data_IF_505142694454
#
_entry.id   IF_505142694454
#
_cell.length_a   1.000
_cell.length_b   1.000
_cell.length_c   1.000
_cell.angle_alpha   90.00
_cell.angle_beta   90.00
_cell.angle_gamma   90.00
#
_symmetry.space_group_name_H-M   'P 1'
#
loop_
_entity.id
_entity.type
_entity.pdbx_description
1 polymer ?
#
# COMPACT_ATOMS: atom_id res chain seq x y z
N UNK A 1 -17.38 11.59 -1.86
CA UNK A 1 -17.42 11.38 -0.49
C UNK A 1 -16.36 11.93 0.10
N UNK A 2 -15.03 12.22 0.00
CA UNK A 2 -14.11 12.64 0.62
C UNK A 2 -14.23 14.26 1.00
N UNK A 3 -14.51 14.58 -0.19
CA UNK A 3 -14.28 16.22 -0.56
C UNK A 3 -15.59 16.89 0.53
N UNK A 4 -16.74 15.75 0.50
CA UNK A 4 -17.81 16.07 1.69
C UNK A 4 -17.48 16.26 2.87
N UNK A 5 -16.84 14.94 3.35
CA UNK A 5 -16.49 14.78 5.03
C UNK A 5 -15.25 15.86 5.18
N UNK A 6 -14.87 15.89 4.39
CA UNK A 6 -13.38 16.69 4.89
C UNK A 6 -14.09 18.56 5.02
N UNK A 7 -14.60 18.47 4.06
CA UNK A 7 -15.57 20.12 3.75
C UNK A 7 -16.49 20.26 5.38
N UNK A 8 -17.23 19.35 5.53
CA UNK A 8 -18.02 19.40 6.80
C UNK A 8 -16.73 19.17 8.13
N UNK A 9 -15.62 18.76 8.23
CA UNK A 9 -15.37 18.54 9.45
C UNK A 9 -14.04 19.80 9.39
N UNK A 10 -13.86 20.72 8.18
CA UNK A 10 -13.72 21.97 8.01
C UNK A 10 -14.30 23.37 8.49
N UNK A 11 -15.91 22.67 8.13
CA UNK A 11 -16.70 23.87 8.56
C UNK A 11 -17.06 24.01 10.32
N UNK A 12 -16.59 22.80 10.33
CA UNK A 12 -16.99 22.87 12.51
C UNK A 12 -16.14 22.40 13.08
N UNK A 13 -14.62 22.66 12.62
CA UNK A 13 -13.37 22.72 13.40
C UNK A 13 -13.09 21.14 13.73
N UNK A 14 -11.73 21.13 13.63
CA UNK A 14 -10.99 20.06 13.92
C UNK A 14 -10.10 19.66 13.23
N UNK A 15 -8.93 18.29 13.69
CA UNK A 15 -8.18 18.17 12.37
C UNK A 15 -8.54 16.62 11.67
N UNK A 16 -7.90 17.13 10.73
CA UNK A 16 -8.32 15.60 9.73
C UNK A 16 -7.47 15.01 9.08
N UNK A 17 -7.14 13.28 9.35
CA UNK A 17 -6.63 12.69 9.24
C UNK A 17 -7.37 11.38 8.18
N UNK A 18 -6.52 11.39 6.90
CA UNK A 18 -7.55 10.82 6.08
C UNK A 18 -6.71 9.29 5.51
N UNK A 19 -7.32 8.46 6.22
CA UNK A 19 -6.41 7.19 5.97
C UNK A 19 -7.24 6.32 4.81
N UNK A 20 -6.53 5.84 3.76
CA UNK A 20 -6.55 4.73 2.54
C UNK A 20 -5.77 3.83 2.43
N UNK A 21 -5.47 3.02 1.91
CA UNK A 21 -4.68 1.72 0.94
C UNK A 21 -3.73 2.60 -0.42
N UNK A 22 -3.01 2.40 -0.59
CA UNK A 22 -2.03 2.42 -2.06
C UNK A 22 -2.74 1.54 -3.06
N UNK A 23 -2.80 0.26 -2.35
CA UNK A 23 -3.36 -0.88 -3.26
C UNK A 23 -4.34 -1.61 -2.40
N UNK A 24 -5.88 -1.49 -2.92
CA UNK A 24 -6.57 -2.13 -2.34
C UNK A 24 -6.35 -3.71 -2.24
N UNK A 25 -6.37 -4.55 -0.92
CA UNK A 25 -6.12 -6.15 -1.00
C UNK A 25 -6.62 -7.05 -1.58
N UNK A 26 -8.00 -6.96 -1.27
CA UNK A 26 -8.77 -7.87 -1.48
C UNK A 26 -9.60 -7.72 -3.02
N UNK A 27 -9.43 -6.14 -3.93
CA UNK A 27 -10.07 -5.77 -5.33
C UNK A 27 -8.55 -5.61 -6.25
N UNK A 28 -7.85 -5.38 -5.88
CA UNK A 28 -6.14 -4.95 -6.77
C UNK A 28 -6.49 -3.97 -7.30
N UNK A 29 -7.23 -2.86 -7.09
CA UNK A 29 -7.35 -1.72 -7.36
C UNK A 29 -6.12 -0.69 -6.91
N UNK A 30 -5.88 0.58 -7.23
CA UNK A 30 -5.33 1.59 -6.64
C UNK A 30 -5.98 2.79 -5.66
N UNK A 31 -6.00 2.78 -5.11
CA UNK A 31 -6.40 4.25 -4.04
C UNK A 31 -5.70 5.58 -5.38
N UNK A 32 -7.00 6.21 -4.93
CA UNK A 32 -7.05 7.59 -6.03
C UNK A 32 -5.98 8.65 -4.92
N UNK A 33 -4.45 8.40 -5.12
CA UNK A 33 -4.15 9.24 -4.23
C UNK A 33 -3.83 10.73 -4.86
N UNK A 34 -4.40 10.80 -6.38
CA UNK A 34 -4.03 11.88 -6.87
C UNK A 34 -5.06 13.00 -6.64
N UNK A 35 -5.80 12.43 -6.62
CA UNK A 35 -7.25 12.94 -6.22
C UNK A 35 -7.28 12.98 -5.36
N UNK A 36 -7.05 12.33 -4.22
CA UNK A 36 -7.09 12.82 -2.45
C UNK A 36 -5.83 13.50 -2.18
N UNK A 37 -4.69 13.71 -3.01
CA UNK A 37 -3.80 14.73 -2.80
C UNK A 37 -4.59 15.98 -3.53
N UNK A 38 -4.73 16.07 -4.44
CA UNK A 38 -5.38 17.48 -5.32
C UNK A 38 -6.16 18.12 -4.12
N UNK A 39 -6.86 17.53 -2.96
CA UNK A 39 -8.09 18.27 -2.01
C UNK A 39 -6.99 18.84 -0.91
N UNK A 40 -5.52 18.43 -0.98
CA UNK A 40 -5.12 19.48 -0.14
C UNK A 40 -4.98 20.90 -0.39
N UNK A 41 -5.28 21.20 -1.75
CA UNK A 41 -5.03 22.69 -2.19
C UNK A 41 -6.13 23.51 -1.43
N UNK A 42 -7.46 22.71 -1.43
CA UNK A 42 -8.99 23.12 -0.59
C UNK A 42 -8.61 23.03 0.96
N UNK A 43 -8.58 22.04 1.59
CA UNK A 43 -8.53 21.62 2.81
C UNK A 43 -7.36 21.03 3.68
N UNK A 44 -7.79 21.41 5.09
CA UNK A 44 -6.06 21.49 5.50
C UNK A 44 -6.36 19.73 6.05
N UNK A 45 -5.64 18.98 5.66
CA UNK A 45 -5.62 17.06 6.19
C UNK A 45 -4.38 16.74 6.48
N UNK A 46 -4.45 15.57 7.12
CA UNK A 46 -2.58 14.93 6.97
C UNK A 46 -3.47 13.65 6.70
N UNK A 47 -2.73 12.74 5.67
CA UNK A 47 -2.56 11.79 4.61
C UNK A 47 -1.72 10.76 5.07
N UNK A 48 -2.44 9.54 5.62
CA UNK A 48 -1.88 8.30 5.88
C UNK A 48 -2.07 7.29 4.71
N UNK A 49 -1.32 6.48 4.41
CA UNK A 49 -1.33 5.40 3.10
C UNK A 49 -0.86 4.19 4.16
N UNK A 50 -1.83 3.04 3.60
CA UNK A 50 -1.30 2.12 4.22
C UNK A 50 -0.79 1.25 2.62
N UNK A 51 0.61 1.31 2.08
CA UNK A 51 0.97 0.46 1.00
C UNK A 51 1.69 -0.49 0.94
N UNK A 52 1.18 -1.50 1.69
CA UNK A 52 1.42 -2.83 2.01
C UNK A 52 1.39 -3.68 1.12
N UNK A 53 0.70 -3.42 -0.35
CA UNK A 53 0.68 -4.56 -1.51
C UNK A 53 1.31 -3.68 -2.06
N UNK A 54 1.41 -2.22 -2.27
CA UNK A 54 2.02 -1.52 -3.53
C UNK A 54 3.52 -1.47 -3.33
N UNK A 55 4.43 -1.26 -1.89
CA UNK A 55 5.54 -1.49 -1.87
C UNK A 55 6.60 -2.55 -1.97
N UNK A 56 7.18 -2.27 -2.79
CA UNK A 56 7.92 -3.57 -3.79
C UNK A 56 7.54 -3.88 -5.08
N UNK A 57 6.47 -3.39 -5.33
CA UNK A 57 5.30 -4.34 -6.40
C UNK A 57 5.73 -2.69 -7.92
N UNK A 58 5.03 -1.46 -6.78
CA UNK A 58 4.49 -0.09 -7.73
C UNK A 58 5.57 0.68 -8.02
N UNK A 59 5.56 1.66 -8.42
CA UNK A 59 6.57 2.51 -8.78
C UNK A 59 8.05 1.85 -9.45
N UNK A 60 8.74 3.34 -10.12
CA UNK A 60 9.94 3.11 -11.25
C UNK A 60 10.63 2.57 -10.46
N UNK A 61 10.66 2.44 -8.65
CA UNK A 61 12.01 2.28 -8.16
C UNK A 61 11.38 1.00 -6.90
N UNK A 62 10.08 0.67 -6.86
CA UNK A 62 9.43 -0.04 -6.11
C UNK A 62 8.95 0.81 -4.77
N UNK A 63 9.15 2.32 -4.67
CA UNK A 63 8.39 2.81 -3.58
C UNK A 63 7.22 3.06 -3.37
N UNK A 64 6.39 1.83 -4.37
CA UNK A 64 5.12 1.87 -4.25
C UNK A 64 4.08 2.91 -4.81
N UNK A 65 3.13 3.02 -4.45
CA UNK A 65 2.11 3.35 -4.88
C UNK A 65 1.49 5.07 -5.48
N UNK A 66 2.45 5.65 -3.95
CA UNK A 66 2.27 7.13 -4.19
C UNK A 66 3.51 7.52 -5.10
N UNK A 67 4.40 6.80 -5.43
CA UNK A 67 5.46 7.07 -6.58
C UNK A 67 4.77 6.80 -7.64
N UNK A 68 4.10 5.41 -7.71
CA UNK A 68 3.06 5.11 -9.38
C UNK A 68 2.67 6.17 -9.75
N UNK A 69 1.74 7.27 -8.63
CA UNK A 69 0.96 8.39 -8.93
C UNK A 69 1.85 9.47 -8.84
N UNK A 70 3.32 9.60 -8.43
CA UNK A 70 3.74 10.80 -8.39
C UNK A 70 3.44 11.75 -7.49
N UNK A 71 3.03 11.03 -6.36
CA UNK A 71 2.68 12.03 -5.34
C UNK A 71 3.30 11.55 -4.31
N UNK A 72 4.30 10.62 -3.69
CA UNK A 72 4.67 10.23 -3.22
C UNK A 72 5.28 11.53 -1.81
N UNK A 73 5.76 12.29 -2.28
CA UNK A 73 6.12 13.57 -0.87
C UNK A 73 4.57 14.08 -0.61
N UNK A 74 3.42 13.99 -0.75
CA UNK A 74 2.75 14.73 -0.34
C UNK A 74 2.01 13.96 0.48
N UNK A 75 2.63 12.37 0.87
CA UNK A 75 2.19 11.66 1.78
C UNK A 75 2.72 12.00 3.23
N UNK A 76 1.41 12.15 4.14
CA UNK A 76 2.18 12.37 5.50
C UNK A 76 2.76 11.48 6.47
N UNK A 77 1.94 10.49 6.08
CA UNK A 77 2.29 9.13 6.67
C UNK A 77 2.40 8.05 6.28
N UNK A 78 3.42 7.18 5.52
CA UNK A 78 3.80 5.87 4.50
C UNK A 78 3.94 4.95 5.28
N UNK A 79 2.60 4.12 5.69
CA UNK A 79 2.74 3.14 6.33
C UNK A 79 2.76 1.97 4.84
N UNK A 80 4.01 0.74 5.53
CA UNK A 80 4.00 -0.50 4.96
C UNK A 80 4.62 -1.89 5.70
N UNK A 81 4.54 -3.12 5.32
CA UNK A 81 4.77 -3.96 5.82
C UNK A 81 6.39 -4.63 5.08
N UNK A 82 6.53 -5.55 5.60
CA UNK A 82 7.88 -6.84 4.97
C UNK A 82 7.23 -7.79 4.51
N UNK A 83 6.03 -7.68 5.30
CA UNK A 83 5.23 -9.97 5.37
C UNK A 83 4.92 -9.92 3.76
N UNK A 84 4.87 -9.08 2.75
CA UNK A 84 4.21 -9.27 1.22
C UNK A 84 5.63 -8.92 0.31
N UNK A 85 6.00 -8.56 -0.52
CA UNK A 85 6.91 -8.25 -0.93
C UNK A 85 8.49 -8.26 -0.75
N UNK A 86 8.78 -7.85 0.44
CA UNK A 86 9.77 -8.32 1.03
C UNK A 86 10.11 -10.05 1.74
N UNK A 87 9.14 -10.74 1.82
CA UNK A 87 8.83 -12.08 2.37
C UNK A 87 9.33 -12.43 3.43
N UNK A 88 9.42 -11.24 4.73
CA UNK A 88 9.95 -11.03 5.67
C UNK A 88 8.99 -11.05 7.20
N UNK A 89 9.37 -10.21 7.88
CA UNK A 89 8.49 -9.40 9.49
C UNK A 89 8.63 -8.63 9.52
N UNK A 90 7.56 -8.07 9.91
CA UNK A 90 7.20 -6.96 10.66
C UNK A 90 6.92 -5.50 9.98
N UNK A 91 6.69 -4.24 9.85
CA UNK A 91 6.40 -3.32 9.38
C UNK A 91 6.91 -1.80 9.62
N UNK A 92 7.10 -1.35 9.17
CA UNK A 92 7.59 0.41 9.37
C UNK A 92 6.42 1.67 8.69
N UNK A 93 6.52 2.69 9.58
CA UNK A 93 6.06 4.01 8.99
C UNK A 93 7.63 4.86 8.61
N UNK A 94 6.65 5.90 7.58
CA UNK A 94 7.91 6.72 7.46
C UNK A 94 7.20 7.92 7.40
N UNK A 95 7.26 8.98 7.84
CA UNK A 95 7.03 10.73 7.76
C UNK A 95 8.09 11.61 8.39
N UNK A 96 7.68 13.24 8.41
CA UNK A 96 8.55 13.65 9.30
C UNK A 96 9.42 13.19 10.44
N UNK A 97 10.55 13.96 11.17
CA UNK A 97 11.15 13.65 12.21
C UNK A 97 10.36 13.65 13.33
N UNK A 98 8.98 15.08 13.91
CA UNK A 98 8.79 15.66 14.66
C UNK A 98 7.14 14.32 14.82
N UNK A 99 6.74 14.00 13.92
CA UNK A 99 5.66 12.55 14.00
C UNK A 99 6.16 11.62 14.22
N UNK A 100 7.54 11.35 13.65
CA UNK A 100 7.91 9.75 14.03
C UNK A 100 8.53 9.92 15.35
N UNK A 101 8.67 11.44 15.88
CA UNK A 101 8.80 11.56 17.43
C UNK A 101 7.78 11.27 18.67
N UNK A 102 7.04 11.65 17.78
CA UNK A 102 5.85 11.96 18.35
C UNK A 102 5.20 9.75 19.12
N UNK A 103 4.93 9.30 17.64
CA UNK A 103 4.85 8.09 17.68
C UNK A 103 5.51 7.18 18.34
N UNK A 104 6.76 7.33 18.34
CA UNK A 104 7.83 6.48 19.43
C UNK A 104 7.77 6.63 20.75
N UNK A 105 6.94 7.16 20.70
CA UNK A 105 6.62 7.91 22.83
C UNK A 105 5.17 7.50 23.14
N UNK A 106 4.23 7.88 21.58
CA UNK A 106 3.01 7.02 22.06
C UNK A 106 2.06 5.87 21.47
N UNK A 107 2.58 5.48 20.80
CA UNK A 107 2.24 4.71 20.37
C UNK A 107 2.76 3.12 20.75
N UNK A 108 1.46 2.66 21.49
CA UNK A 108 1.28 1.51 22.77
C UNK A 108 1.93 0.05 21.56
N UNK A 109 1.59 -0.07 20.69
CA UNK A 109 2.35 -1.22 19.76
C UNK A 109 3.96 -1.01 19.18
N UNK A 110 4.42 0.04 19.78
CA UNK A 110 5.51 0.27 19.36
C UNK A 110 6.27 0.34 20.95
N UNK A 111 5.73 0.99 21.57
CA UNK A 111 6.32 0.83 23.52
C UNK A 111 6.32 -0.49 24.09
N UNK A 112 4.84 -0.93 23.94
CA UNK A 112 5.15 -2.54 24.72
C UNK A 112 5.40 -4.34 23.75
N UNK A 113 5.42 -4.09 22.19
CA UNK A 113 5.68 -5.03 21.24
C UNK A 113 7.05 -4.90 21.68
N UNK A 114 7.82 -6.29 21.64
CA UNK A 114 9.65 -6.72 21.43
C UNK A 114 9.81 -6.15 20.25
N UNK A 115 11.11 -5.92 19.90
CA UNK A 115 12.10 -5.34 18.80
C UNK A 115 12.28 -6.33 17.56
N UNK A 116 11.96 -6.23 16.43
CA UNK A 116 12.71 -7.20 15.64
C UNK A 116 13.83 -7.82 16.13
N UNK A 117 14.10 -8.86 15.83
CA UNK A 117 15.39 -9.94 15.95
C UNK A 117 16.00 -9.50 14.77
N UNK A 118 17.63 -9.72 15.34
CA UNK A 118 18.51 -8.96 14.68
C UNK A 118 18.90 -9.58 13.15
N UNK A 119 18.69 -10.87 13.23
CA UNK A 119 18.42 -11.46 11.88
C UNK A 119 17.82 -11.13 10.81
N UNK A 120 16.24 -10.95 11.37
CA UNK A 120 15.55 -10.19 10.71
C UNK A 120 15.44 -8.58 10.07
N UNK A 121 15.94 -7.84 10.81
CA UNK A 121 17.00 -6.57 10.36
C UNK A 121 17.74 -6.79 9.57
N UNK A 122 18.89 -7.62 9.47
CA UNK A 122 19.74 -7.82 8.36
C UNK A 122 19.30 -7.94 7.18
N UNK A 123 18.40 -9.29 7.59
CA UNK A 123 17.46 -9.87 6.06
C UNK A 123 17.00 -8.79 5.12
N UNK A 124 15.90 -7.26 6.13
CA UNK A 124 15.32 -6.64 5.43
C UNK A 124 16.27 -5.78 4.85
N UNK A 125 17.28 -5.00 5.33
CA UNK A 125 17.99 -4.26 4.82
C UNK A 125 18.65 -4.84 3.76
N UNK A 126 19.34 -5.99 2.93
CA UNK A 126 19.91 -6.98 2.49
C UNK A 126 18.86 -7.10 1.26
N UNK A 127 17.29 -7.32 1.96
CA UNK A 127 16.30 -7.34 0.94
C UNK A 127 15.84 -6.02 0.22
N UNK A 128 15.79 -4.67 1.09
CA UNK A 128 16.07 -3.33 0.31
C UNK A 128 16.83 -3.31 -0.51
N UNK A 129 18.20 -3.36 -0.31
CA UNK A 129 19.34 -3.62 -1.16
C UNK A 129 18.75 -4.08 -2.80
N UNK A 130 18.63 -5.44 -2.34
CA UNK A 130 18.17 -6.04 -3.76
C UNK A 130 16.79 -5.38 -4.19
N UNK A 131 15.80 -5.29 -3.55
CA UNK A 131 15.34 -3.75 -4.45
C UNK A 131 15.62 -3.07 -5.28
N UNK A 132 16.50 -2.16 -4.82
CA UNK A 132 17.29 -1.21 -5.49
C UNK A 132 18.32 -1.57 -6.54
N UNK A 133 19.46 -2.83 -6.45
CA UNK A 133 20.09 -3.13 -7.10
C UNK A 133 19.61 -4.27 -8.10
N UNK A 134 18.31 -4.68 -8.35
CA UNK A 134 17.89 -5.89 -8.99
C UNK A 134 16.85 -5.48 -9.50
N UNK A 135 16.83 -4.52 -10.56
CA UNK A 135 15.43 -4.26 -11.41
C UNK A 135 14.46 -5.43 -11.88
N UNK A 136 15.54 -6.33 -12.09
CA UNK A 136 15.25 -7.69 -13.11
C UNK A 136 13.93 -8.32 -12.08
N UNK A 137 13.76 -8.20 -10.70
CA UNK A 137 12.87 -8.77 -9.80
C UNK A 137 11.41 -8.76 -10.04
N UNK A 138 11.64 -7.26 -9.75
CA UNK A 138 9.92 -6.24 -10.48
C UNK A 138 9.69 -6.79 -11.40
N UNK A 139 10.63 -6.84 -12.59
CA UNK A 139 10.48 -7.16 -14.05
C UNK A 139 9.66 -8.62 -14.41
N UNK A 140 10.57 -9.36 -13.31
CA UNK A 140 9.72 -11.08 -13.19
C UNK A 140 8.36 -11.22 -12.76
N UNK A 141 8.03 -10.02 -11.63
CA UNK A 141 6.90 -10.10 -10.93
C UNK A 141 6.07 -9.52 -12.09
N UNK A 142 6.05 -8.28 -12.63
CA UNK A 142 5.25 -8.64 -13.45
C UNK A 142 5.11 -9.16 -14.98
N UNK A 143 6.16 -9.77 -15.18
CA UNK A 143 5.95 -10.52 -16.54
C UNK A 143 5.13 -11.87 -16.24
N UNK A 144 5.15 -12.37 -14.74
CA UNK A 144 4.00 -13.48 -14.03
C UNK A 144 2.88 -12.73 -14.24
N UNK A 145 2.38 -11.29 -13.96
CA UNK A 145 0.90 -11.10 -13.46
C UNK A 145 0.50 -11.15 -14.59
N UNK A 146 1.03 -10.66 -15.80
CA UNK A 146 0.60 -10.32 -17.08
C UNK A 146 0.09 -11.90 -17.65
N UNK A 147 0.85 -12.65 -17.43
CA UNK A 147 1.29 -14.09 -17.87
C UNK A 147 -0.38 -14.85 -17.48
N UNK A 148 -0.44 -14.60 -15.86
CA UNK A 148 -1.30 -14.68 -14.94
C UNK A 148 -3.08 -14.38 -15.30
N UNK A 149 -3.06 -12.72 -15.57
CA UNK A 149 -3.97 -12.39 -15.56
C UNK A 149 -4.84 -12.00 -17.14
N UNK A 150 -4.08 -12.20 -17.96
CA UNK A 150 -3.84 -12.48 -19.06
C UNK A 150 -4.82 -14.31 -19.72
N UNK A 151 -4.28 -15.13 -18.96
CA UNK A 151 -4.40 -16.64 -18.81
C UNK A 151 -6.10 -16.98 -18.20
N UNK A 152 -6.47 -16.00 -17.27
CA UNK A 152 -7.19 -16.22 -16.63
C UNK A 152 -8.41 -15.63 -17.60
N UNK A 153 -8.18 -14.48 -17.86
CA UNK A 153 -9.35 -13.42 -18.73
C UNK A 153 -9.18 -14.49 -20.41
N UNK A 154 -8.76 -14.79 -20.82
CA UNK A 154 -8.37 -15.97 -21.80
C UNK A 154 -9.53 -17.02 -22.03
N UNK A 155 -9.53 -17.89 -20.20
CA UNK A 155 -10.64 -18.44 -19.95
C UNK A 155 -11.61 -18.86 -19.28
N UNK A 156 -12.54 -16.99 -19.67
CA UNK A 156 -13.50 -16.65 -19.17
C UNK A 156 -13.68 -16.28 -17.55
N UNK A 157 -12.82 -15.96 -16.80
CA UNK A 157 -12.40 -15.98 -15.47
C UNK A 157 -12.41 -14.23 -15.61
N UNK A 158 -13.93 -13.81 -14.06
CA UNK A 158 -13.88 -12.19 -13.89
C UNK A 158 -12.58 -12.04 -13.03
N UNK A 159 -11.47 -11.33 -13.21
CA UNK A 159 -10.86 -10.76 -12.75
C UNK A 159 -10.85 -9.35 -11.94
N UNK A 160 -11.93 -8.77 -12.43
CA UNK A 160 -12.46 -6.95 -12.42
C UNK A 160 -11.24 -6.54 -13.37
N UNK A 161 -11.28 -4.65 -12.94
CA UNK A 161 -10.21 -3.92 -13.29
C UNK A 161 -9.29 -3.95 -12.39
N UNK A 162 -8.37 -4.92 -12.42
CA UNK A 162 -6.90 -4.97 -11.64
C UNK A 162 -5.81 -4.09 -12.37
N UNK A 163 -5.06 -3.18 -11.96
CA UNK A 163 -4.12 -2.77 -12.47
C UNK A 163 -2.17 -2.54 -11.43
N UNK A 164 -2.76 -3.82 -10.72
CA UNK A 164 -1.50 -4.35 -9.63
C UNK A 164 -1.16 -5.59 -9.84
N UNK A 165 -0.25 -6.09 -8.93
CA UNK A 165 -0.03 -7.49 -8.60
C UNK A 165 -0.91 -8.57 -8.37
N UNK A 166 -1.78 -7.80 -7.22
CA UNK A 166 -3.28 -8.56 -6.73
C UNK A 166 -4.38 -8.73 -7.87
N UNK A 167 -4.58 -10.13 -8.06
CA UNK A 167 -5.14 -10.81 -9.38
C UNK A 167 -6.52 -11.44 -8.51
N UNK A 168 -7.28 -10.50 -8.11
CA UNK A 168 -8.80 -10.96 -7.40
C UNK A 168 -9.72 -12.24 -9.13
N UNK A 169 -10.35 -13.02 -8.14
CA UNK A 169 -10.85 -14.27 -9.09
C UNK A 169 -12.27 -14.30 -8.69
N UNK A 170 -13.27 -13.45 -9.28
CA UNK A 170 -14.76 -13.14 -8.85
C UNK A 170 -15.24 -14.17 -9.38
N UNK A 171 -16.16 -15.19 -7.79
CA UNK A 171 -16.94 -16.23 -8.36
C UNK A 171 -18.30 -15.80 -8.81
N UNK A 172 -19.33 -16.31 -9.66
CA UNK A 172 -20.63 -16.02 -10.29
C UNK A 172 -21.81 -16.94 -9.55
N UNK A 173 -20.86 -17.86 -8.47
CA UNK A 173 -21.91 -18.63 -7.96
C UNK A 173 -21.65 -18.69 -6.45
N UNK A 174 -21.88 -19.89 -5.63
CA UNK A 174 -22.55 -19.67 -4.20
C UNK A 174 -21.41 -19.79 -3.45
N UNK A 175 -20.65 -19.76 -2.42
CA UNK A 175 -19.53 -19.74 -1.47
C UNK A 175 -19.39 -21.60 -1.66
N UNK A 176 -20.32 -22.30 -1.77
CA UNK A 176 -20.33 -23.46 -2.10
C UNK A 176 -19.37 -24.18 -3.39
N UNK A 177 -19.68 -23.23 -4.25
CA UNK A 177 -18.89 -23.70 -5.53
C UNK A 177 -17.26 -23.06 -5.04
N UNK A 178 -17.00 -22.13 -4.46
CA UNK A 178 -16.14 -21.35 -4.43
C UNK A 178 -15.01 -22.43 -3.56
N UNK A 179 -15.89 -23.72 -2.85
CA UNK A 179 -14.76 -24.64 -2.24
C UNK A 179 -14.32 -25.77 -3.12
N UNK A 180 -14.88 -26.00 -4.15
CA UNK A 180 -14.88 -27.19 -5.37
C UNK A 180 -13.47 -26.38 -6.09
N UNK A 181 -12.78 -25.51 -5.96
CA UNK A 181 -11.71 -24.73 -7.01
C UNK A 181 -10.51 -24.78 -6.05
#
# INVERSE_FOLDING_TARGET
NLERATRLVSETGGSILVITEGVFGMRGDQGKLKEIVALKSKYEFRLLVDDAHGFGTLGKTGAGAGEEQGVQNDIDLYFSTFAKSMASIGAFIASDEAVIKYLKYNMRSQIFAKSLPMPIVLGNIKRLELLRTKPELKEKLWSNVTQLQNGLKANGFEIGETNTCVTPVYLKGSVEEATQI
#
